data_IF_730376898827
#
_entry.id   IF_730376898827
#
_cell.length_a   1.000
_cell.length_b   1.000
_cell.length_c   1.000
_cell.angle_alpha   90.00
_cell.angle_beta   90.00
_cell.angle_gamma   90.00
#
_symmetry.space_group_name_H-M   'P 1'
#
loop_
_entity.id
_entity.type
_entity.pdbx_description
1 polymer ?
#
# COMPACT_ATOMS: atom_id res chain seq x y z
N UNK A 1 -11.81 14.17 -10.62
CA UNK A 1 -11.07 13.03 -9.16
C UNK A 1 -9.91 12.84 -9.32
N UNK A 2 -9.08 12.77 -8.81
CA UNK A 2 -7.38 12.29 -9.05
C UNK A 2 -7.57 10.80 -9.38
N UNK A 3 -7.54 9.37 -9.93
CA UNK A 3 -7.19 8.22 -9.58
C UNK A 3 -6.64 7.76 -8.68
N UNK A 4 -6.84 7.56 -7.54
CA UNK A 4 -5.71 6.62 -6.85
C UNK A 4 -5.84 5.07 -7.03
N UNK A 5 -4.44 5.03 -7.13
CA UNK A 5 -3.70 3.82 -7.78
C UNK A 5 -2.94 2.94 -6.24
N UNK A 6 -3.00 1.14 -5.80
CA UNK A 6 -2.28 0.94 -4.84
C UNK A 6 -1.20 0.39 -5.38
N UNK A 7 -0.09 0.70 -4.60
CA UNK A 7 1.56 0.13 -5.38
C UNK A 7 1.77 -0.81 -3.95
N UNK A 8 2.12 -2.02 -4.28
CA UNK A 8 2.71 -3.39 -3.68
C UNK A 8 3.65 -2.90 -3.44
N UNK A 9 3.99 -3.25 -2.27
CA UNK A 9 5.60 -3.27 -1.84
C UNK A 9 6.81 -3.86 -2.35
N UNK A 10 5.94 -5.28 -2.55
CA UNK A 10 7.15 -6.71 -3.21
C UNK A 10 7.34 -5.68 -4.49
N UNK A 11 6.15 -5.28 -5.22
CA UNK A 11 6.54 -4.81 -6.91
C UNK A 11 7.37 -3.33 -6.72
N UNK A 12 7.10 -2.26 -6.13
CA UNK A 12 8.47 -1.15 -5.38
C UNK A 12 9.69 -1.67 -5.34
N UNK A 13 10.23 -2.60 -4.39
CA UNK A 13 11.75 -3.37 -3.65
C UNK A 13 11.94 -4.11 -5.54
N UNK A 14 10.95 -4.68 -6.43
CA UNK A 14 11.05 -5.64 -7.35
C UNK A 14 11.88 -4.29 -8.16
N UNK A 15 11.32 -3.12 -8.85
CA UNK A 15 11.43 -2.09 -9.50
C UNK A 15 12.89 -1.52 -9.04
N UNK A 16 13.07 -1.14 -7.41
CA UNK A 16 14.67 -0.93 -7.14
C UNK A 16 15.50 -1.80 -7.81
N UNK A 17 15.65 -2.99 -7.36
CA UNK A 17 16.19 -3.94 -7.30
C UNK A 17 16.76 -4.13 -8.90
N UNK A 18 15.80 -3.91 -9.67
CA UNK A 18 16.11 -3.69 -11.16
C UNK A 18 16.61 -2.11 -11.69
N UNK A 19 16.65 -1.71 -10.72
CA UNK A 19 17.20 -0.47 -10.75
C UNK A 19 16.23 0.99 -11.39
N UNK A 20 14.96 -0.02 -12.00
CA UNK A 20 14.25 1.07 -12.87
C UNK A 20 13.37 1.97 -11.61
N UNK A 21 13.96 2.65 -10.60
CA UNK A 21 12.95 3.14 -9.61
C UNK A 21 14.08 3.41 -8.48
N UNK A 22 13.95 4.55 -7.71
CA UNK A 22 14.41 5.12 -7.12
C UNK A 22 13.09 5.68 -5.68
N UNK A 23 13.89 5.84 -4.33
CA UNK A 23 13.12 6.16 -3.40
C UNK A 23 13.77 7.25 -2.76
N UNK A 24 12.85 8.57 -2.66
CA UNK A 24 13.77 9.88 -2.41
C UNK A 24 12.87 10.64 -1.38
N UNK A 25 12.92 10.03 -0.14
CA UNK A 25 11.44 10.42 1.28
C UNK A 25 10.13 9.57 0.73
N UNK A 26 9.37 10.42 0.75
CA UNK A 26 8.09 9.69 -0.02
C UNK A 26 7.61 9.25 -1.04
N UNK A 27 8.39 9.80 -1.76
CA UNK A 27 8.77 9.53 -3.35
C UNK A 27 9.13 8.67 -4.03
N UNK A 28 8.21 7.81 -4.99
CA UNK A 28 8.96 6.90 -5.85
C UNK A 28 9.10 7.59 -7.16
N UNK A 29 10.32 7.52 -7.58
CA UNK A 29 10.78 8.12 -8.65
C UNK A 29 11.04 6.97 -10.16
N UNK A 30 10.27 6.29 -10.68
CA UNK A 30 10.35 5.36 -11.92
C UNK A 30 11.45 6.17 -12.76
N UNK A 31 12.56 5.72 -12.92
CA UNK A 31 13.88 5.58 -13.64
C UNK A 31 13.59 5.05 -15.41
N UNK A 32 14.15 5.79 -16.32
CA UNK A 32 13.58 5.65 -17.57
C UNK A 32 14.90 4.94 -17.90
N UNK A 33 14.31 3.92 -19.38
CA UNK A 33 15.38 3.51 -19.90
C UNK A 33 15.29 4.34 -21.44
N UNK A 34 14.55 5.27 -21.27
CA UNK A 34 14.45 6.17 -22.71
C UNK A 34 14.11 7.53 -22.26
N UNK A 35 15.41 8.32 -23.29
CA UNK A 35 15.27 10.10 -22.48
C UNK A 35 14.14 10.54 -23.29
N UNK A 36 13.18 9.76 -24.16
CA UNK A 36 12.09 10.71 -24.92
C UNK A 36 10.80 10.95 -23.65
N UNK A 37 10.88 9.54 -23.11
CA UNK A 37 9.79 9.29 -21.88
C UNK A 37 9.91 10.87 -20.75
N UNK A 38 9.00 11.66 -19.90
CA UNK A 38 8.93 12.50 -18.90
C UNK A 38 9.39 11.23 -17.47
N UNK A 39 9.84 11.99 -16.26
CA UNK A 39 9.94 11.34 -15.43
C UNK A 39 9.04 11.66 -14.72
N UNK A 40 8.58 10.08 -14.26
CA UNK A 40 7.22 9.50 -13.22
C UNK A 40 7.60 9.75 -12.12
N UNK A 41 7.28 10.83 -10.96
CA UNK A 41 6.85 10.82 -9.86
C UNK A 41 6.19 10.83 -8.66
N UNK A 42 6.01 9.93 -8.25
CA UNK A 42 4.53 9.53 -7.12
C UNK A 42 4.70 9.39 -5.71
N UNK A 43 3.46 10.27 -5.62
CA UNK A 43 3.97 10.57 -3.57
C UNK A 43 3.09 9.31 -3.15
N UNK A 44 3.98 8.56 -2.52
CA UNK A 44 3.38 7.39 -1.75
C UNK A 44 3.12 7.69 -0.38
N UNK A 45 1.59 7.32 -0.04
CA UNK A 45 1.00 7.23 1.32
C UNK A 45 1.12 5.81 1.36
N UNK A 46 1.74 5.73 2.55
CA UNK A 46 1.56 3.94 3.42
C UNK A 46 0.42 3.16 3.60
N UNK A 47 -0.55 2.57 3.46
CA UNK A 47 -1.28 1.90 3.30
C UNK A 47 -1.52 0.37 3.29
N UNK A 48 -2.60 -0.40 3.12
CA UNK A 48 -2.51 -1.80 3.50
C UNK A 48 -3.89 -1.96 2.44
N UNK A 49 -4.01 -3.40 1.54
CA UNK A 49 -5.07 -3.28 0.80
C UNK A 49 -5.69 -5.09 1.98
N UNK A 50 -6.64 -4.98 2.09
CA UNK A 50 -7.63 -5.83 3.23
C UNK A 50 -7.28 -7.00 2.21
N UNK A 51 -7.35 -7.99 2.61
CA UNK A 51 -7.42 -8.98 1.88
C UNK A 51 -8.53 -9.91 2.32
N UNK A 52 -8.57 -10.42 3.37
CA UNK A 52 -9.42 -11.73 4.31
C UNK A 52 -9.68 -11.25 5.83
N UNK A 53 -10.76 -11.67 6.20
CA UNK A 53 -10.78 -11.61 7.69
C UNK A 53 -10.75 -13.18 8.21
N UNK A 54 -9.59 -13.41 9.07
CA UNK A 54 -8.83 -14.51 9.17
C UNK A 54 -9.92 -15.67 10.27
N UNK A 55 -10.62 -14.55 11.67
CA UNK A 55 -11.20 -14.68 12.70
C UNK A 55 -12.92 -15.46 12.45
N UNK A 56 -13.03 -14.85 10.99
CA UNK A 56 -14.95 -14.87 10.45
C UNK A 56 -14.94 -15.29 9.33
N UNK A 57 -15.95 -15.69 8.98
CA UNK A 57 -16.63 -16.40 7.42
C UNK A 57 -17.26 -15.20 6.96
N UNK A 58 -17.59 -14.15 7.52
CA UNK A 58 -17.92 -13.00 7.32
C UNK A 58 -17.21 -12.16 7.78
N UNK A 59 -17.35 -10.96 7.33
CA UNK A 59 -16.43 -9.67 7.15
C UNK A 59 -17.43 -8.34 8.17
N UNK A 60 -17.19 -8.64 9.80
CA UNK A 60 -18.48 -7.90 10.39
C UNK A 60 -18.26 -6.39 9.90
N UNK A 61 -17.18 -5.46 9.80
CA UNK A 61 -16.65 -4.74 9.41
C UNK A 61 -16.41 -4.21 8.53
N UNK A 62 -16.68 -4.63 7.01
CA UNK A 62 -17.15 -4.74 5.74
C UNK A 62 -15.30 -3.86 4.76
N UNK A 63 -14.16 -4.25 5.79
CA UNK A 63 -12.43 -3.95 5.38
C UNK A 63 -12.12 -5.01 4.68
N UNK A 64 -13.04 -5.72 4.14
CA UNK A 64 -12.24 -7.01 2.65
C UNK A 64 -12.46 -5.95 1.96
N UNK A 65 -11.22 -5.87 0.37
CA UNK A 65 -10.89 -5.52 -0.21
C UNK A 65 -10.82 -3.69 0.18
N UNK A 66 -11.19 -3.15 1.00
CA UNK A 66 -10.55 -2.03 1.58
C UNK A 66 -9.06 -1.28 1.28
N UNK A 67 -8.24 -0.28 0.89
CA UNK A 67 -7.48 0.26 1.50
C UNK A 67 -6.94 1.11 2.07
N UNK A 68 -6.75 0.47 3.32
CA UNK A 68 -6.22 1.88 4.15
C UNK A 68 -4.66 2.46 4.16
N UNK A 69 -5.12 3.47 4.79
CA UNK A 69 -3.69 4.65 4.98
C UNK A 69 -3.13 3.80 6.38
N UNK A 70 -2.24 3.72 6.45
CA UNK A 70 -1.45 3.53 7.49
C UNK A 70 -2.17 4.03 9.03
N UNK A 71 -1.84 5.45 8.62
CA UNK A 71 -2.30 6.65 9.82
C UNK A 71 -3.53 6.17 10.22
N UNK A 72 -4.96 5.70 9.02
CA UNK A 72 -5.78 5.87 9.96
C UNK A 72 -6.09 4.19 10.81
N UNK A 73 -5.03 3.52 10.40
CA UNK A 73 -5.03 2.18 11.46
C UNK A 73 -4.64 2.39 12.51
N UNK A 74 -3.20 3.25 12.81
CA UNK A 74 -2.77 3.90 13.89
C UNK A 74 -3.63 4.81 15.00
N UNK A 75 -4.39 5.88 14.07
CA UNK A 75 -5.41 6.52 14.66
C UNK A 75 -6.60 6.20 15.35
N UNK A 76 -6.85 4.67 15.12
CA UNK A 76 -7.49 3.73 15.44
C UNK A 76 -6.83 2.63 16.60
N UNK A 77 -5.61 3.14 17.05
CA UNK A 77 -5.13 1.95 18.14
C UNK A 77 -5.02 0.37 17.00
N UNK A 78 -4.48 0.49 15.80
CA UNK A 78 -4.44 -0.95 15.53
C UNK A 78 -2.79 -0.47 14.90
N UNK A 79 -1.90 -2.00 15.32
CA UNK A 79 -0.91 -2.09 14.63
C UNK A 79 -1.31 -2.91 13.82
N UNK A 80 0.11 -2.39 12.97
CA UNK A 80 0.45 -3.44 11.19
C UNK A 80 1.47 -4.47 12.08
N UNK A 81 0.91 -5.73 12.02
CA UNK A 81 2.01 -7.13 11.77
C UNK A 81 2.19 -7.34 10.50
N UNK A 82 3.22 -7.70 10.28
CA UNK A 82 3.87 -7.55 8.76
C UNK A 82 3.03 -8.55 7.65
N UNK A 83 1.82 -8.83 7.90
CA UNK A 83 1.22 -9.24 6.85
C UNK A 83 -0.97 -9.21 7.32
N UNK A 84 -0.56 -9.18 8.57
CA UNK A 84 -1.77 -8.53 9.37
C UNK A 84 -2.15 -7.82 10.13
N UNK A 85 -3.46 -7.12 10.82
CA UNK A 85 -3.75 -6.68 11.72
C UNK A 85 -4.91 -6.69 12.38
N UNK A 86 -5.24 -6.89 14.22
CA UNK A 86 -5.96 -7.00 14.42
C UNK A 86 -6.73 -5.86 14.48
N UNK A 87 -8.26 -5.65 14.34
CA UNK A 87 -9.42 -4.39 14.73
C UNK A 87 -10.60 -4.87 15.35
N UNK A 88 -10.87 -4.67 16.69
CA UNK A 88 -11.89 -5.12 17.33
C UNK A 88 -12.14 -6.69 17.72
N UNK A 89 -10.81 -7.11 17.98
CA UNK A 89 -10.84 -8.79 18.21
C UNK A 89 -10.70 -9.83 16.93
N UNK A 90 -11.21 -8.59 15.44
CA UNK A 90 -10.41 -9.48 14.15
C UNK A 90 -9.12 -9.24 13.55
N UNK A 91 -8.59 -10.41 13.36
CA UNK A 91 -7.98 -10.58 12.25
C UNK A 91 -7.61 -10.95 10.75
N UNK A 92 -7.43 -9.72 10.35
CA UNK A 92 -7.16 -9.42 8.75
C UNK A 92 -6.06 -9.67 8.24
N UNK A 93 -6.01 -10.44 7.47
CA UNK A 93 -4.71 -10.47 6.67
C UNK A 93 -4.83 -9.34 5.50
N UNK A 94 -3.50 -8.74 5.15
CA UNK A 94 -3.66 -7.75 4.58
C UNK A 94 -2.27 -7.72 3.21
N UNK A 95 -2.35 -7.33 2.00
CA UNK A 95 -0.98 -6.94 1.28
C UNK A 95 -0.47 -5.47 1.92
N UNK A 96 1.06 -5.06 2.11
CA UNK A 96 1.59 -4.04 2.50
C UNK A 96 2.06 -2.84 1.47
N UNK A 97 1.12 -1.46 1.08
CA UNK A 97 1.71 -1.31 0.10
C UNK A 97 1.35 0.61 0.35
N UNK A 98 1.51 1.14 -1.06
CA UNK A 98 1.01 2.60 -0.91
C UNK A 98 -0.13 2.89 -1.58
N UNK A 99 -0.67 4.19 -1.19
CA UNK A 99 -1.72 4.55 -2.45
C UNK A 99 -0.66 5.86 -2.95
N UNK A 100 -0.99 5.97 -4.12
CA UNK A 100 -0.62 6.82 -4.68
C UNK A 100 -1.34 7.95 -5.25
N UNK A 101 -1.56 9.14 -5.83
CA UNK A 101 -2.42 9.90 -6.77
C UNK A 101 -1.71 9.76 -8.08
N UNK A 102 -2.05 9.67 -9.12
CA UNK A 102 -1.80 9.93 -11.06
C UNK A 102 -2.43 11.31 -11.11
#
# INVERSE_FOLDING_TARGET
MKKRFFLFQDKIEELILEKRATLQGNRLIILKHDLRTPEQIYKLIPAVKVLHCETSRIDPYKLVGKFIPSQILSNNGVDLLLNSFTYKNQSYRIDIGFLTDL
#
